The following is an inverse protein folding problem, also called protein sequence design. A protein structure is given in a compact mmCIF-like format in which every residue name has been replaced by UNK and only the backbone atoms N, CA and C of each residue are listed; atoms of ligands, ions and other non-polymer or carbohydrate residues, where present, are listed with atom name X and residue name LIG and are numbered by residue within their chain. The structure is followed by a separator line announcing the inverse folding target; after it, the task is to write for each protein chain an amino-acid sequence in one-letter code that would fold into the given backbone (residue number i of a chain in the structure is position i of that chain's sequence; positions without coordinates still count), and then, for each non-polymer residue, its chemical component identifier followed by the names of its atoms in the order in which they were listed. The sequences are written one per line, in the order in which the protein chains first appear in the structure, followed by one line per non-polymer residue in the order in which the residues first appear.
data_IF_288425608111
#
_entry.id   IF_288425608111
#
_cell.length_a   1.000
_cell.length_b   1.000
_cell.length_c   1.000
_cell.angle_alpha   90.00
_cell.angle_beta   90.00
_cell.angle_gamma   90.00
#
_symmetry.space_group_name_H-M   'P 1'
#
loop_
_entity.id
_entity.type
_entity.pdbx_description
1 polymer ?
#
# COMPACT_ATOMS: atom_id res chain seq x y z
N UNK A 1 128.73 51.49 9.72
CA UNK A 1 128.60 50.10 10.39
C UNK A 1 126.82 50.42 10.07
N UNK A 2 126.38 49.43 9.32
CA UNK A 2 124.58 48.65 9.56
C UNK A 2 123.82 49.84 8.05
N UNK A 3 123.76 49.30 7.03
CA UNK A 3 122.85 49.56 6.06
C UNK A 3 121.41 48.38 6.48
N UNK A 4 120.33 49.13 6.03
CA UNK A 4 119.54 47.89 5.98
C UNK A 4 118.62 48.41 4.37
N UNK A 5 118.88 47.47 3.89
CA UNK A 5 117.89 47.54 2.56
C UNK A 5 116.73 46.56 2.58
N UNK A 6 115.68 47.41 1.55
CA UNK A 6 114.37 46.64 1.23
C UNK A 6 114.33 45.59 0.95
N UNK A 7 112.90 44.44 0.81
CA UNK A 7 112.45 43.74 -0.19
C UNK A 7 111.08 43.11 0.42
N UNK A 8 110.21 43.62 0.17
CA UNK A 8 108.67 42.49 0.32
C UNK A 8 107.97 42.17 -0.81
N UNK A 9 107.94 41.60 -1.96
CA UNK A 9 107.27 41.84 -2.99
C UNK A 9 107.41 40.15 -4.19
N UNK A 10 107.37 39.06 -3.19
CA UNK A 10 107.81 37.76 -4.04
C UNK A 10 106.75 36.71 -3.65
N UNK A 11 106.37 36.88 -2.39
CA UNK A 11 105.00 35.62 -2.24
C UNK A 11 103.79 35.79 -2.04
N UNK A 12 103.27 36.70 -2.75
CA UNK A 12 101.72 36.72 -3.25
C UNK A 12 101.58 36.15 -4.73
N UNK A 13 102.66 35.66 -5.86
CA UNK A 13 102.55 35.65 -7.06
C UNK A 13 102.35 34.13 -7.03
N UNK A 14 103.10 33.48 -6.38
CA UNK A 14 103.02 31.58 -6.39
C UNK A 14 102.02 30.82 -6.05
N UNK A 15 100.81 31.93 -4.61
CA UNK A 15 99.65 30.96 -4.48
C UNK A 15 99.04 30.96 -5.54
N UNK A 16 98.60 32.15 -6.37
CA UNK A 16 97.42 32.43 -6.92
C UNK A 16 97.20 31.87 -8.36
N UNK A 17 98.60 30.92 -8.73
CA UNK A 17 98.37 30.31 -9.84
C UNK A 17 97.89 28.66 -9.54
N UNK A 18 98.15 28.42 -8.39
CA UNK A 18 97.98 26.64 -7.66
C UNK A 18 96.33 27.33 -6.99
N UNK A 19 95.18 27.93 -7.11
CA UNK A 19 94.48 28.21 -6.82
C UNK A 19 93.00 28.38 -7.72
N UNK A 20 93.64 28.77 -9.05
CA UNK A 20 92.91 28.76 -10.46
C UNK A 20 93.14 26.95 -10.91
N UNK A 21 93.97 26.25 -11.14
CA UNK A 21 93.65 24.88 -11.91
C UNK A 21 92.73 23.88 -10.64
N UNK A 22 92.34 23.90 -9.45
CA UNK A 22 91.15 23.38 -9.00
C UNK A 22 90.06 23.69 -8.84
N UNK A 23 89.71 24.93 -9.65
CA UNK A 23 88.06 25.11 -9.79
C UNK A 23 87.66 24.64 -11.22
N UNK A 24 88.46 23.67 -12.36
CA UNK A 24 88.02 23.38 -13.58
C UNK A 24 87.83 22.00 -13.35
N UNK A 25 87.88 21.62 -12.28
CA UNK A 25 87.66 19.75 -12.06
C UNK A 25 86.14 19.43 -11.47
N UNK A 26 85.29 20.44 -11.33
CA UNK A 26 84.27 20.10 -10.37
C UNK A 26 82.68 20.80 -11.60
N UNK A 27 83.12 21.50 -12.82
CA UNK A 27 82.28 21.25 -13.41
C UNK A 27 81.60 19.88 -14.63
N UNK A 28 81.41 19.01 -13.57
CA UNK A 28 81.20 17.79 -14.65
C UNK A 28 78.91 17.88 -14.20
N UNK A 29 78.85 18.24 -14.57
CA UNK A 29 76.91 18.49 -15.00
C UNK A 29 76.51 17.04 -15.05
N UNK A 30 76.49 16.16 -14.20
CA UNK A 30 75.69 14.82 -13.94
C UNK A 30 74.29 15.52 -14.21
N UNK A 31 73.64 15.86 -15.19
CA UNK A 31 72.25 15.95 -15.34
C UNK A 31 71.18 14.82 -14.67
N UNK A 32 71.47 14.70 -13.05
CA UNK A 32 70.40 14.46 -12.40
C UNK A 32 69.06 14.57 -12.40
N UNK A 33 68.17 13.48 -14.01
CA UNK A 33 67.32 14.07 -13.97
C UNK A 33 66.16 13.63 -12.94
N UNK A 34 66.05 14.18 -11.35
CA UNK A 34 65.31 14.11 -11.00
C UNK A 34 63.92 14.17 -11.44
N UNK A 35 63.00 12.68 -12.11
CA UNK A 35 62.03 12.74 -12.44
C UNK A 35 61.17 12.50 -11.15
N UNK A 36 60.11 13.93 -10.98
CA UNK A 36 59.40 13.87 -9.77
C UNK A 36 58.59 12.43 -9.89
N UNK A 37 58.42 11.73 -9.22
CA UNK A 37 57.41 10.46 -8.85
C UNK A 37 55.84 11.07 -8.26
N UNK A 38 55.37 12.15 -9.10
CA UNK A 38 54.30 11.99 -9.01
C UNK A 38 53.76 10.83 -8.94
N UNK A 39 53.36 10.13 -7.81
CA UNK A 39 52.78 8.87 -7.71
C UNK A 39 51.10 9.70 -7.85
N UNK A 40 50.48 9.76 -9.14
CA UNK A 40 49.09 10.20 -9.55
C UNK A 40 48.45 8.93 -8.37
N UNK A 41 48.14 9.70 -7.43
CA UNK A 41 46.77 8.94 -6.50
C UNK A 41 46.12 8.82 -7.57
N UNK A 42 46.29 7.30 -8.09
CA UNK A 42 44.96 6.67 -8.90
C UNK A 42 43.68 6.93 -8.28
N UNK A 43 43.14 7.62 -8.97
CA UNK A 43 41.66 8.63 -8.80
C UNK A 43 40.77 7.08 -8.98
N UNK A 44 40.46 7.03 -7.60
CA UNK A 44 39.43 5.86 -7.36
C UNK A 44 38.11 6.26 -8.05
N UNK A 45 37.77 4.92 -8.90
CA UNK A 45 36.38 5.60 -9.57
C UNK A 45 35.43 5.91 -8.61
N UNK A 46 34.66 6.71 -8.77
CA UNK A 46 33.66 6.73 -7.82
C UNK A 46 32.80 5.47 -7.56
N UNK A 47 33.25 5.15 -6.25
CA UNK A 47 32.05 3.95 -5.61
C UNK A 47 30.69 4.29 -6.02
N UNK A 48 29.96 3.85 -6.78
CA UNK A 48 28.34 4.21 -6.96
C UNK A 48 27.88 3.68 -6.10
N UNK A 49 27.93 4.88 -4.96
CA UNK A 49 27.42 4.73 -3.61
C UNK A 49 25.52 5.21 -3.99
N UNK A 50 24.69 3.84 -4.50
CA UNK A 50 23.58 3.82 -4.28
C UNK A 50 22.95 4.65 -3.01
N UNK A 51 22.86 5.57 -2.97
CA UNK A 51 22.17 6.19 -1.53
C UNK A 51 20.41 5.64 -1.83
N UNK A 52 20.07 4.84 -0.63
CA UNK A 52 19.33 3.67 -0.36
C UNK A 52 18.35 5.28 -0.82
N UNK A 53 17.30 5.21 -1.54
CA UNK A 53 16.11 5.72 -1.63
C UNK A 53 15.26 5.89 -0.23
N UNK A 54 15.20 6.90 0.45
CA UNK A 54 14.33 7.05 1.28
C UNK A 54 13.36 6.88 0.64
N UNK A 55 12.53 5.74 1.41
CA UNK A 55 11.68 5.14 0.94
C UNK A 55 10.70 6.05 2.17
N UNK A 56 9.67 7.45 1.67
CA UNK A 56 8.63 8.05 2.23
C UNK A 56 7.73 7.07 2.34
N UNK A 57 7.23 6.91 4.07
CA UNK A 57 6.31 6.14 4.08
C UNK A 57 4.53 6.70 3.37
N UNK A 58 3.87 6.14 2.65
CA UNK A 58 2.99 5.98 2.03
C UNK A 58 1.80 7.11 2.49
N UNK A 59 1.14 7.64 1.68
CA UNK A 59 0.20 8.39 2.24
C UNK A 59 -1.30 7.75 1.41
N UNK A 60 -2.25 6.94 1.97
CA UNK A 60 -3.19 6.12 1.21
C UNK A 60 -4.65 7.51 1.33
N UNK A 61 -5.45 6.72 0.60
CA UNK A 61 -6.70 7.08 0.47
C UNK A 61 -7.57 5.53 0.61
N UNK A 62 -8.47 5.49 1.36
CA UNK A 62 -9.40 4.66 1.51
C UNK A 62 -10.80 5.03 1.38
N UNK A 63 -11.57 4.31 -0.13
CA UNK A 63 -12.60 5.11 -0.15
C UNK A 63 -13.57 4.02 -0.12
N UNK A 64 -14.71 3.99 0.74
CA UNK A 64 -16.06 3.00 1.62
C UNK A 64 -17.06 3.10 0.57
N UNK A 65 -17.10 2.42 -0.01
CA UNK A 65 -18.60 2.08 -1.58
C UNK A 65 -19.63 1.11 -0.81
N UNK A 66 -20.76 1.30 -0.30
CA UNK A 66 -21.89 0.40 -0.22
C UNK A 66 -22.79 0.64 0.75
N UNK A 67 -22.80 -0.53 1.78
CA UNK A 67 -24.56 -0.79 2.59
C UNK A 67 -24.19 -0.43 4.29
N UNK A 68 -24.98 -0.36 4.73
CA UNK A 68 -24.92 -0.15 6.36
C UNK A 68 -23.26 -1.00 6.94
N UNK A 69 -22.58 -2.42 6.32
CA UNK A 69 -21.57 -2.88 6.49
C UNK A 69 -20.18 -1.67 6.49
N UNK A 70 -20.19 -1.36 5.48
CA UNK A 70 -19.33 0.17 5.18
C UNK A 70 -19.46 1.01 5.83
N UNK A 71 -20.71 1.66 6.53
CA UNK A 71 -21.14 2.88 7.43
C UNK A 71 -20.67 2.28 8.55
N UNK A 72 -20.56 0.85 9.07
CA UNK A 72 -20.25 0.67 10.71
C UNK A 72 -21.28 0.79 11.40
N UNK A 73 -22.87 0.28 10.74
CA UNK A 73 -23.85 -0.01 12.06
C UNK A 73 -23.85 -0.90 12.66
N UNK A 74 -23.89 -0.77 13.95
CA UNK A 74 -23.62 -1.66 14.83
C UNK A 74 -22.89 -1.65 15.69
N UNK A 75 -22.02 -1.30 15.40
CA UNK A 75 -20.57 -0.84 15.60
C UNK A 75 -20.21 0.29 17.31
N UNK A 76 -20.84 -0.64 18.49
CA UNK A 76 -20.62 -0.05 19.70
C UNK A 76 -19.42 0.97 20.24
N UNK A 77 -18.43 0.47 19.57
CA UNK A 77 -16.80 1.27 19.71
C UNK A 77 -16.76 2.34 18.63
N UNK A 78 -17.60 2.40 17.89
CA UNK A 78 -17.99 3.71 16.99
C UNK A 78 -16.27 3.56 16.12
N UNK A 79 -15.22 2.77 15.78
CA UNK A 79 -14.44 2.53 15.30
C UNK A 79 -14.24 2.40 13.91
N UNK A 80 -15.13 3.35 13.02
CA UNK A 80 -15.94 2.93 11.57
C UNK A 80 -15.79 1.57 11.10
N UNK A 81 -16.35 0.77 11.98
CA UNK A 81 -16.80 -0.59 11.57
C UNK A 81 -15.77 -1.33 11.42
N UNK A 82 -15.60 -2.31 10.09
CA UNK A 82 -14.28 -3.06 9.70
C UNK A 82 -13.52 -2.34 8.83
N UNK A 83 -13.51 -0.52 8.71
CA UNK A 83 -12.57 0.01 7.35
C UNK A 83 -11.97 0.42 8.17
N UNK A 84 -12.55 1.28 10.09
CA UNK A 84 -11.66 1.94 10.50
C UNK A 84 -10.29 1.05 11.45
N UNK A 85 -11.03 -0.53 11.80
CA UNK A 85 -10.18 -1.70 11.98
C UNK A 85 -9.27 -1.92 10.95
N UNK A 86 -9.74 -1.94 9.88
CA UNK A 86 -8.32 -2.34 8.70
C UNK A 86 -7.28 -1.22 8.61
N UNK A 87 -7.67 -0.07 8.51
CA UNK A 87 -6.72 1.71 8.89
C UNK A 87 -6.33 1.26 9.91
N UNK A 88 -6.54 0.98 10.93
CA UNK A 88 -5.79 0.88 11.97
C UNK A 88 -4.59 -0.28 12.43
N UNK A 89 -4.79 -1.27 11.91
CA UNK A 89 -3.98 -2.50 11.18
C UNK A 89 -2.76 -2.03 10.48
N UNK A 90 -3.32 -1.43 9.34
CA UNK A 90 -1.98 -1.06 8.51
C UNK A 90 -1.21 0.53 9.02
N UNK A 91 -1.86 0.76 9.48
CA UNK A 91 -1.46 2.03 10.41
C UNK A 91 -0.08 1.59 11.49
N UNK A 92 -0.21 0.61 11.74
CA UNK A 92 0.77 -0.31 12.30
C UNK A 92 2.17 -0.31 11.88
N UNK A 93 2.29 -0.26 9.96
CA UNK A 93 3.18 -0.49 9.60
C UNK A 93 4.21 0.93 9.16
N UNK A 94 5.60 0.79 9.73
CA UNK A 94 6.57 2.41 9.13
C UNK A 94 6.54 2.67 7.75
N UNK A 95 5.96 1.70 6.83
CA UNK A 95 5.52 2.39 5.68
C UNK A 95 4.60 3.52 5.21
N UNK A 96 4.17 3.47 5.81
CA UNK A 96 2.66 4.11 5.88
C UNK A 96 2.17 5.55 7.15
N UNK A 97 2.45 6.72 6.39
CA UNK A 97 2.57 7.88 7.19
C UNK A 97 1.23 7.95 7.06
N UNK A 98 -0.23 8.10 6.54
CA UNK A 98 -1.55 8.06 7.01
C UNK A 98 -2.18 7.39 6.42
N UNK A 99 -3.73 7.20 6.58
CA UNK A 99 -4.66 6.63 5.49
C UNK A 99 -5.74 7.53 5.84
N UNK A 100 -6.20 8.30 4.82
CA UNK A 100 -7.49 8.97 4.78
C UNK A 100 -8.22 8.00 4.36
N UNK A 101 -9.48 8.15 5.26
CA UNK A 101 -10.83 7.32 4.81
C UNK A 101 -12.29 8.51 4.37
N UNK A 102 -12.73 8.19 3.34
CA UNK A 102 -13.65 9.01 2.66
C UNK A 102 -14.92 7.21 2.81
N UNK A 103 -15.83 7.70 3.70
CA UNK A 103 -16.88 6.73 3.87
C UNK A 103 -17.68 7.27 3.08
N UNK A 104 -18.57 6.54 2.13
CA UNK A 104 -19.91 7.37 1.12
C UNK A 104 -20.53 6.15 1.34
N UNK A 105 -20.81 5.25 2.06
CA UNK A 105 -21.91 4.03 2.31
C UNK A 105 -22.95 4.92 2.96
N UNK A 106 -23.70 3.92 2.55
CA UNK A 106 -25.32 4.81 3.29
C UNK A 106 -26.51 2.85 3.93
N UNK A 107 -26.97 3.69 4.91
CA UNK A 107 -27.03 2.50 5.24
C UNK A 107 -28.92 2.03 4.56
N UNK A 108 -28.71 1.20 4.29
CA UNK A 108 -29.81 0.19 3.18
C UNK A 108 -30.00 0.52 2.36
N UNK A 109 -28.60 0.89 1.64
CA UNK A 109 -28.39 1.13 0.13
C UNK A 109 -28.24 -0.36 -0.61
N UNK A 110 -28.46 -0.24 -1.74
CA UNK A 110 -29.16 -1.26 -3.01
C UNK A 110 -28.03 -1.42 -3.98
N UNK A 111 -28.08 -2.17 -4.91
CA UNK A 111 -26.82 -1.99 -5.89
C UNK A 111 -27.53 -1.31 -6.85
N UNK A 112 -29.15 -1.05 -7.02
CA UNK A 112 -29.35 -0.20 -7.97
C UNK A 112 -29.59 1.49 -7.94
N UNK A 113 -29.28 1.44 -6.39
CA UNK A 113 -29.00 2.98 -5.63
C UNK A 113 -27.49 3.52 -5.91
N UNK A 114 -26.50 2.07 -5.63
CA UNK A 114 -25.02 2.76 -5.83
C UNK A 114 -24.97 2.63 -7.49
N UNK A 115 -25.39 1.95 -8.29
CA UNK A 115 -25.18 2.26 -9.58
C UNK A 115 -25.63 3.63 -9.84
N UNK A 116 -26.56 4.04 -9.73
CA UNK A 116 -27.29 5.68 -9.88
C UNK A 116 -26.65 6.28 -9.36
N UNK A 117 -26.16 6.45 -8.54
CA UNK A 117 -24.96 7.39 -7.78
C UNK A 117 -23.81 7.31 -8.46
N UNK A 118 -23.14 6.53 -8.72
CA UNK A 118 -21.96 5.77 -9.64
C UNK A 118 -22.18 6.94 -10.81
N UNK A 119 -23.42 6.33 -11.99
CA UNK A 119 -23.51 6.82 -13.29
C UNK A 119 -24.15 8.32 -13.27
N UNK A 120 -23.97 9.33 -11.60
CA UNK A 120 -24.47 10.51 -12.04
C UNK A 120 -23.21 10.90 -11.63
N UNK A 121 -21.72 10.57 -11.58
CA UNK A 121 -20.68 11.26 -11.47
C UNK A 121 -20.16 11.73 -10.50
N UNK A 122 -21.25 11.73 -9.47
CA UNK A 122 -20.65 12.05 -8.35
C UNK A 122 -19.52 11.64 -7.36
N UNK A 123 -19.40 10.99 -7.33
CA UNK A 123 -17.93 10.04 -6.59
C UNK A 123 -16.72 10.16 -7.71
N UNK A 124 -16.51 10.63 -8.78
CA UNK A 124 -15.34 10.38 -9.82
C UNK A 124 -14.13 10.90 -9.10
N UNK A 125 -14.36 11.68 -8.62
CA UNK A 125 -12.71 12.03 -7.92
C UNK A 125 -12.72 11.39 -7.22
N UNK A 126 -13.01 10.98 -5.68
CA UNK A 126 -12.91 10.09 -5.25
C UNK A 126 -12.39 8.70 -5.30
N UNK A 127 -13.29 8.25 -6.46
CA UNK A 127 -12.93 6.84 -7.32
C UNK A 127 -11.75 7.06 -8.20
N UNK A 128 -11.44 8.22 -9.07
CA UNK A 128 -9.99 8.46 -9.45
C UNK A 128 -8.61 8.50 -8.69
N UNK A 129 -9.13 9.06 -7.30
CA UNK A 129 -8.08 9.68 -5.95
C UNK A 129 -7.95 8.17 -5.18
N UNK A 130 -8.66 7.12 -5.19
CA UNK A 130 -8.39 6.17 -4.57
C UNK A 130 -7.58 5.55 -4.44
N UNK A 131 -6.62 4.92 -3.61
CA UNK A 131 -5.57 3.65 -3.13
C UNK A 131 -6.08 2.59 -3.26
N UNK A 132 -7.07 2.25 -2.40
CA UNK A 132 -7.80 1.52 -2.04
C UNK A 132 -9.35 1.75 -2.23
N UNK A 133 -10.06 0.83 -2.80
CA UNK A 133 -11.72 1.11 -2.76
C UNK A 133 -12.23 -0.45 -2.16
N UNK A 134 -13.14 -0.02 -1.27
CA UNK A 134 -13.68 -1.34 -0.15
C UNK A 134 -15.34 -1.53 -0.77
N UNK A 135 -15.90 -2.38 -0.87
CA UNK A 135 -17.16 -2.49 -1.19
C UNK A 135 -17.80 -3.06 -0.73
N UNK A 136 -18.90 -2.78 -0.42
CA UNK A 136 -20.40 -3.61 0.73
C UNK A 136 -21.31 -3.79 0.25
N UNK A 137 -22.03 -4.60 -0.90
CA UNK A 137 -23.25 -3.99 -1.83
C UNK A 137 -24.05 -5.39 -2.05
N UNK A 138 -25.28 -5.17 -1.95
CA UNK A 138 -26.21 -6.69 -2.32
C UNK A 138 -27.02 -7.73 -0.94
N UNK A 139 -26.88 -6.84 -0.07
CA UNK A 139 -27.41 -7.39 0.78
C UNK A 139 -28.84 -6.99 1.08
N UNK A 140 -28.77 -5.67 1.10
CA UNK A 140 -30.18 -4.69 0.64
C UNK A 140 -31.07 -5.45 -0.09
N UNK A 141 -30.42 -5.75 -1.43
CA UNK A 141 -31.45 -6.55 -2.77
C UNK A 141 -31.89 -8.00 -2.07
N UNK A 142 -31.15 -8.90 -1.73
CA UNK A 142 -31.65 -9.94 -1.15
C UNK A 142 -32.88 -9.48 0.52
N UNK A 143 -32.57 -8.35 0.94
CA UNK A 143 -33.52 -8.36 2.33
C UNK A 143 -34.97 -7.74 1.77
N UNK A 144 -34.96 -6.93 0.26
CA UNK A 144 -35.61 -6.63 0.11
C UNK A 144 -37.04 -7.64 -0.65
N UNK A 145 -36.58 -8.73 -0.75
CA UNK A 145 -37.35 -9.55 -1.36
C UNK A 145 -38.07 -11.01 0.06
N UNK A 146 -36.90 -10.78 1.28
CA UNK A 146 -37.03 -11.67 2.51
C UNK A 146 -38.31 -10.80 3.11
N UNK A 147 -37.92 -9.10 2.84
CA UNK A 147 -38.81 -8.56 3.92
C UNK A 147 -40.58 -8.86 3.26
N UNK A 148 -40.54 -9.14 1.98
CA UNK A 148 -42.06 -9.43 0.90
C UNK A 148 -42.53 -10.29 1.50
N UNK A 149 -41.36 -11.49 1.75
CA UNK A 149 -42.56 -12.79 2.12
C UNK A 149 -41.65 -13.68 3.05
N UNK A 150 -41.47 -13.42 4.23
CA UNK A 150 -40.35 -13.95 5.56
C UNK A 150 -41.30 -15.21 5.74
N UNK A 151 -42.62 -15.49 5.36
CA UNK A 151 -42.32 -16.63 6.14
C UNK A 151 -42.67 -18.16 4.62
N UNK A 152 -42.81 -17.40 3.82
CA UNK A 152 -42.76 -18.11 2.58
C UNK A 152 -41.94 -17.98 1.58
N UNK A 153 -40.56 -18.21 1.24
CA UNK A 153 -39.46 -17.65 0.26
C UNK A 153 -40.15 -18.37 -1.08
N UNK A 154 -39.74 -16.96 -2.05
CA UNK A 154 -40.10 -17.44 -3.29
C UNK A 154 -38.85 -17.77 -4.20
N UNK A 155 -38.27 -18.65 -3.83
CA UNK A 155 -37.10 -19.48 -4.34
C UNK A 155 -36.68 -18.87 -6.38
N UNK A 156 -38.03 -18.33 -6.94
CA UNK A 156 -37.71 -17.59 -8.09
C UNK A 156 -37.66 -16.36 -8.02
N UNK A 157 -37.95 -15.42 -6.67
CA UNK A 157 -37.74 -14.18 -6.68
C UNK A 157 -36.41 -14.16 -6.21
N UNK A 158 -35.73 -14.77 -5.68
CA UNK A 158 -34.37 -14.09 -5.64
C UNK A 158 -33.06 -14.67 -6.60
N UNK A 159 -33.38 -15.62 -7.18
CA UNK A 159 -33.31 -16.16 -8.92
C UNK A 159 -33.33 -14.83 -9.36
N UNK A 160 -34.78 -14.42 -10.25
CA UNK A 160 -34.78 -13.17 -10.52
C UNK A 160 -33.95 -11.96 -10.17
N UNK A 161 -33.87 -11.40 -8.95
CA UNK A 161 -33.18 -10.38 -8.32
C UNK A 161 -31.73 -10.82 -8.47
N UNK A 162 -31.20 -12.20 -8.14
CA UNK A 162 -29.83 -12.51 -8.64
C UNK A 162 -29.46 -11.86 -9.94
N UNK A 163 -29.72 -12.70 -11.28
CA UNK A 163 -29.79 -12.04 -12.23
C UNK A 163 -29.52 -10.84 -12.74
N UNK A 164 -30.26 -9.70 -11.83
CA UNK A 164 -30.94 -8.36 -12.17
C UNK A 164 -29.24 -7.72 -11.11
N UNK A 165 -29.09 -7.92 -9.89
CA UNK A 165 -27.98 -8.07 -9.03
C UNK A 165 -26.67 -7.95 -10.22
N UNK A 166 -26.94 -9.03 -10.77
CA UNK A 166 -25.42 -9.63 -11.53
C UNK A 166 -25.13 -8.58 -12.66
N UNK A 167 -26.15 -8.29 -12.65
CA UNK A 167 -25.94 -6.75 -13.84
C UNK A 167 -25.47 -5.66 -13.38
N UNK A 168 -25.93 -5.86 -12.42
CA UNK A 168 -25.69 -4.09 -11.63
C UNK A 168 -24.24 -4.28 -11.18
N UNK A 169 -24.34 -5.29 -10.74
CA UNK A 169 -21.84 -5.20 -9.85
C UNK A 169 -21.48 -5.41 -10.84
N UNK A 170 -21.55 -6.17 -12.30
CA UNK A 170 -21.09 -6.05 -13.37
C UNK A 170 -20.56 -4.40 -13.70
N UNK A 171 -21.68 -3.41 -13.83
CA UNK A 171 -21.59 -2.16 -13.90
C UNK A 171 -20.77 -1.23 -13.26
N UNK A 172 -21.26 -1.86 -11.48
CA UNK A 172 -20.50 -1.06 -10.70
C UNK A 172 -19.01 -1.30 -10.96
N UNK A 173 -18.67 -2.79 -10.65
CA UNK A 173 -17.02 -2.68 -11.03
C UNK A 173 -16.28 -2.44 -12.25
N UNK A 174 -17.07 -2.51 -13.30
CA UNK A 174 -16.51 -1.46 -14.68
C UNK A 174 -16.12 -0.37 -14.49
N UNK A 175 -17.42 0.54 -13.97
CA UNK A 175 -17.63 1.79 -13.83
C UNK A 175 -16.36 2.50 -12.51
N UNK A 176 -15.68 1.60 -11.68
CA UNK A 176 -15.08 1.75 -11.04
C UNK A 176 -13.50 1.76 -11.61
N UNK A 177 -13.74 0.50 -12.59
CA UNK A 177 -12.14 0.33 -12.94
C UNK A 177 -12.09 1.28 -13.71
N UNK A 178 -12.85 1.94 -15.18
CA UNK A 178 -12.65 2.36 -15.74
C UNK A 178 -11.87 4.07 -15.39
N UNK A 179 -12.66 4.50 -14.53
CA UNK A 179 -12.06 5.11 -13.93
C UNK A 179 -10.57 4.89 -12.97
N UNK A 180 -10.71 4.26 -12.54
CA UNK A 180 -9.59 3.81 -11.72
C UNK A 180 -9.20 2.53 -11.99
N UNK A 181 -7.98 2.43 -12.89
CA UNK A 181 -7.70 1.08 -13.45
C UNK A 181 -6.33 0.62 -13.01
N UNK A 182 -6.36 1.04 -11.54
CA UNK A 182 -4.78 0.55 -11.15
C UNK A 182 -4.92 0.08 -9.15
N UNK A 183 -6.27 0.86 -8.91
CA UNK A 183 -6.61 0.89 -7.53
C UNK A 183 -7.19 -0.67 -7.09
N UNK A 184 -6.62 -1.17 -5.82
CA UNK A 184 -7.45 -2.75 -5.76
C UNK A 184 -8.71 -2.86 -4.85
N UNK A 185 -9.73 -3.45 -5.87
CA UNK A 185 -10.91 -3.37 -5.26
C UNK A 185 -11.26 -4.38 -4.17
N UNK A 186 -11.80 -4.35 -3.16
CA UNK A 186 -11.59 -5.35 -1.58
C UNK A 186 -13.23 -5.51 -1.61
N UNK A 187 -13.95 -6.66 -2.05
CA UNK A 187 -15.53 -6.99 -1.95
C UNK A 187 -15.58 -7.73 -0.97
N UNK A 188 -16.59 -7.07 -0.10
CA UNK A 188 -17.33 -8.09 1.17
C UNK A 188 -18.31 -8.50 1.03
N UNK A 189 -17.97 -10.11 0.75
CA UNK A 189 -19.53 -11.32 0.69
C UNK A 189 -20.21 -10.74 1.66
N UNK A 190 -21.68 -11.53 1.52
CA UNK A 190 -22.77 -11.34 2.20
C UNK A 190 -22.63 -12.68 3.36
N UNK A 191 -23.30 -12.13 4.80
CA UNK A 191 -23.78 -12.95 5.48
C UNK A 191 -25.69 -13.25 5.89
N UNK A 192 -25.76 -14.35 6.25
CA UNK A 192 -27.22 -14.71 6.75
C UNK A 192 -27.41 -13.99 7.96
N UNK A 193 -27.96 -12.84 8.60
CA UNK A 193 -28.17 -12.44 9.75
C UNK A 193 -29.45 -13.31 9.93
N UNK A 194 -30.21 -13.96 9.52
CA UNK A 194 -31.28 -14.71 10.28
C UNK A 194 -31.15 -16.10 10.37
N UNK A 195 -29.46 -16.63 10.50
CA UNK A 195 -28.93 -17.87 11.37
C UNK A 195 -29.35 -18.54 12.68
N UNK A 196 -30.18 -17.38 13.18
CA UNK A 196 -30.63 -17.36 14.87
C UNK A 196 -31.57 -17.44 15.18
N UNK A 197 -32.33 -17.39 14.05
CA UNK A 197 -33.49 -16.22 14.57
C UNK A 197 -34.91 -17.03 13.98
N UNK A 198 -34.54 -18.10 12.96
CA UNK A 198 -35.81 -18.15 11.71
C UNK A 198 -35.54 -19.58 11.78
N UNK A 199 -36.40 -20.77 11.30
CA UNK A 199 -36.02 -22.31 10.33
C UNK A 199 -35.55 -22.27 9.18
N UNK A 200 -36.15 -21.11 8.57
CA UNK A 200 -35.42 -20.70 7.03
C UNK A 200 -34.64 -20.33 7.08
N UNK A 201 -33.18 -20.61 8.05
CA UNK A 201 -32.62 -19.97 7.95
C UNK A 201 -31.07 -20.92 6.83
N UNK A 202 -31.55 -21.70 7.31
CA UNK A 202 -30.64 -22.76 6.00
C UNK A 202 -31.05 -22.76 4.36
N UNK A 203 -32.20 -21.91 4.11
CA UNK A 203 -32.60 -21.82 2.36
C UNK A 203 -31.67 -19.93 2.22
N UNK A 204 -32.01 -19.75 3.16
CA UNK A 204 -31.63 -18.05 3.59
C UNK A 204 -29.42 -18.69 3.13
N UNK A 205 -29.20 -19.03 4.05
CA UNK A 205 -27.59 -19.65 3.65
C UNK A 205 -27.69 -19.96 2.32
N UNK A 206 -28.78 -21.40 1.68
CA UNK A 206 -28.17 -21.19 0.47
C UNK A 206 -27.85 -20.26 -0.54
N UNK A 207 -29.43 -19.40 -0.42
CA UNK A 207 -29.67 -17.82 -1.13
C UNK A 207 -28.43 -17.10 -1.08
N UNK A 208 -27.63 -16.97 0.37
CA UNK A 208 -26.50 -15.93 0.79
C UNK A 208 -25.36 -16.82 -0.05
N UNK A 209 -25.07 -18.02 -0.49
CA UNK A 209 -24.02 -19.17 -0.85
C UNK A 209 -23.81 -18.87 -2.44
N UNK A 210 -25.42 -18.70 -2.92
CA UNK A 210 -25.05 -18.39 -4.17
C UNK A 210 -24.88 -17.05 -4.87
N UNK A 211 -25.50 -16.48 -4.20
CA UNK A 211 -25.23 -14.84 -4.49
C UNK A 211 -23.39 -14.45 -4.05
N UNK A 212 -23.01 -14.78 -3.27
CA UNK A 212 -21.64 -14.82 -2.92
C UNK A 212 -20.58 -15.36 -4.23
N UNK A 213 -20.85 -16.83 -4.80
CA UNK A 213 -20.68 -17.19 -5.71
C UNK A 213 -20.05 -16.40 -7.14
N UNK A 214 -21.53 -15.84 -7.24
CA UNK A 214 -22.11 -14.83 -8.19
C UNK A 214 -20.93 -13.53 -7.85
N UNK A 215 -21.31 -12.86 -6.56
CA UNK A 215 -20.08 -11.99 -6.45
C UNK A 215 -18.86 -12.36 -6.84
N UNK A 216 -17.69 -13.52 -6.19
CA UNK A 216 -16.54 -13.92 -6.47
C UNK A 216 -16.53 -13.91 -7.87
N UNK A 217 -17.23 -14.76 -8.91
CA UNK A 217 -16.93 -14.55 -9.95
C UNK A 217 -17.03 -13.48 -11.08
N UNK A 218 -18.20 -12.56 -10.57
CA UNK A 218 -17.75 -11.47 -11.46
C UNK A 218 -16.28 -10.67 -10.76
N UNK A 219 -16.67 -10.65 -9.46
CA UNK A 219 -15.38 -10.06 -9.49
C UNK A 219 -13.73 -10.71 -10.09
N UNK A 220 -14.00 -11.94 -9.68
CA UNK A 220 -12.67 -12.07 -10.69
C UNK A 220 -12.39 -11.88 -12.37
N UNK A 221 -13.62 -11.15 -12.83
CA UNK A 221 -13.57 -10.93 -14.61
C UNK A 221 -12.97 -9.28 -14.82
N UNK A 222 -12.27 -9.07 -13.54
CA UNK A 222 -11.44 -7.65 -13.49
C UNK A 222 -10.16 -7.69 -12.31
N UNK A 223 -9.07 -7.16 -13.24
CA UNK A 223 -8.08 -7.08 -12.30
C UNK A 223 -7.67 -6.35 -11.03
N UNK A 224 -7.16 -6.62 -10.31
CA UNK A 224 -6.54 -5.81 -9.15
C UNK A 224 -7.70 -6.25 -8.09
N UNK A 225 -8.40 -7.12 -8.40
CA UNK A 225 -9.73 -7.23 -6.95
C UNK A 225 -9.65 -8.27 -6.05
N UNK A 226 -10.12 -8.68 -5.00
CA UNK A 226 -10.28 -9.46 -3.95
C UNK A 226 -11.43 -9.66 -3.43
N UNK A 227 -11.53 -10.80 -2.98
CA UNK A 227 -13.21 -11.10 -2.65
C UNK A 227 -12.54 -11.78 -1.25
N UNK A 228 -13.63 -11.24 0.41
CA UNK A 228 -13.67 -11.31 1.24
C UNK A 228 -14.75 -11.98 1.72
N UNK A 229 -14.74 -13.28 1.84
CA UNK A 229 -15.55 -14.60 2.27
C UNK A 229 -15.76 -14.09 3.84
N UNK A 230 -16.88 -14.07 4.14
CA UNK A 230 -17.28 -13.64 5.53
C UNK A 230 -18.73 -13.91 6.27
N UNK A 231 -19.21 -14.97 5.27
CA UNK A 231 -20.22 -16.01 5.71
C UNK A 231 -20.14 -16.85 7.13
N UNK A 232 -19.16 -17.50 7.15
CA UNK A 232 -18.41 -18.56 8.15
C UNK A 232 -18.93 -17.77 9.12
N UNK A 233 -18.31 -16.49 9.45
CA UNK A 233 -17.97 -15.46 10.55
C UNK A 233 -19.30 -15.41 10.99
N UNK A 234 -20.79 -15.46 10.73
CA UNK A 234 -21.94 -15.50 10.78
C UNK A 234 -22.93 -16.20 10.91
N UNK A 235 -22.29 -17.53 10.58
CA UNK A 235 -22.81 -18.89 10.47
C UNK A 235 -23.96 -19.26 11.72
N UNK A 236 -22.63 -19.28 13.04
CA UNK A 236 -23.00 -19.39 14.55
C UNK A 236 -22.81 -17.85 15.08
N UNK A 237 -23.55 -18.03 16.01
CA UNK A 237 -23.40 -17.08 17.19
C UNK A 237 -22.37 -17.30 18.40
N UNK A 238 -21.76 -18.37 18.14
CA UNK A 238 -20.65 -19.05 19.41
C UNK A 238 -19.93 -17.41 19.44
N UNK A 239 -19.23 -17.03 18.86
CA UNK A 239 -18.40 -15.60 18.91
C UNK A 239 -19.00 -14.05 19.45
N UNK A 240 -20.60 -14.70 19.48
CA UNK A 240 -21.69 -12.92 20.29
C UNK A 240 -20.82 -12.15 19.12
N UNK A 241 -21.61 -12.13 17.79
CA UNK A 241 -20.65 -11.14 16.85
C UNK A 241 -22.05 -10.33 16.36
N UNK A 242 -23.28 -10.48 17.12
CA UNK A 242 -24.16 -9.63 16.43
C UNK A 242 -24.08 -8.37 17.56
N UNK A 243 -25.13 -7.33 16.87
CA UNK A 243 -24.93 -6.14 17.71
C UNK A 243 -26.73 -6.70 17.92
N UNK A 244 -27.46 -5.64 19.50
CA UNK A 244 -28.60 -5.59 19.51
C UNK A 244 -29.80 -5.99 18.91
N UNK A 245 -29.29 -5.81 17.49
CA UNK A 245 -30.78 -6.04 17.08
C UNK A 245 -30.67 -7.05 15.79
N UNK A 246 -29.37 -8.36 16.42
CA UNK A 246 -29.88 -9.19 15.40
C UNK A 246 -29.49 -9.50 14.53
N UNK A 247 -28.96 -8.46 13.70
CA UNK A 247 -28.57 -8.02 12.23
C UNK A 247 -27.49 -7.72 11.58
N UNK A 248 -27.07 -6.65 12.24
CA UNK A 248 -25.58 -6.15 12.03
C UNK A 248 -24.16 -6.72 12.64
N UNK A 249 -23.12 -6.79 12.53
CA UNK A 249 -22.22 -7.04 13.74
C UNK A 249 -22.07 -5.93 14.60
N UNK A 250 -21.59 -6.62 15.74
CA UNK A 250 -21.53 -5.70 16.72
C UNK A 250 -19.61 -5.18 16.88
N UNK A 251 -19.19 -4.57 17.24
CA UNK A 251 -17.88 -4.44 17.73
C UNK A 251 -17.01 -5.49 17.27
N UNK A 252 -17.32 -6.90 17.96
CA UNK A 252 -16.15 -7.97 18.04
C UNK A 252 -16.73 -8.87 16.44
N UNK A 253 -17.80 -8.38 15.81
CA UNK A 253 -18.08 -8.88 14.49
C UNK A 253 -17.23 -8.22 13.22
N UNK A 254 -17.49 -6.74 13.41
CA UNK A 254 -16.73 -6.11 13.09
C UNK A 254 -14.64 -5.91 12.94
N UNK A 255 -14.59 -6.53 13.88
CA UNK A 255 -12.88 -6.96 14.47
C UNK A 255 -12.75 -8.30 13.35
N UNK A 256 -13.76 -9.23 13.74
CA UNK A 256 -13.30 -10.55 12.84
C UNK A 256 -13.62 -10.29 11.43
N UNK A 257 -14.22 -9.32 10.88
CA UNK A 257 -14.54 -8.80 9.46
C UNK A 257 -12.67 -7.83 8.78
N UNK A 258 -12.28 -6.92 9.35
CA UNK A 258 -11.15 -6.68 9.89
C UNK A 258 -10.10 -7.54 9.51
N UNK A 259 -9.82 -8.66 10.56
CA UNK A 259 -8.88 -9.55 10.25
C UNK A 259 -8.95 -10.80 9.34
N UNK A 260 -10.26 -10.98 9.10
CA UNK A 260 -10.65 -11.26 7.64
C UNK A 260 -10.39 -11.09 6.34
N UNK A 261 -10.19 -9.60 6.26
CA UNK A 261 -9.99 -8.42 4.99
C UNK A 261 -8.58 -8.45 5.22
N UNK A 262 -7.80 -8.52 6.24
CA UNK A 262 -6.11 -8.31 5.76
C UNK A 262 -5.76 -9.57 5.51
N UNK A 263 -5.63 -10.53 5.60
CA UNK A 263 -5.62 -12.06 5.18
C UNK A 263 -5.59 -12.19 4.00
N UNK A 264 -7.06 -11.98 3.67
CA UNK A 264 -7.49 -12.14 2.38
C UNK A 264 -6.63 -11.19 1.50
N UNK A 265 -6.54 -9.77 1.44
CA UNK A 265 -5.35 -8.82 0.76
C UNK A 265 -4.35 -9.70 0.86
N UNK A 266 -3.55 -9.95 1.98
CA UNK A 266 -2.41 -10.60 1.91
C UNK A 266 -2.59 -12.02 0.70
N UNK A 267 -3.50 -12.81 0.65
CA UNK A 267 -3.84 -13.30 -0.07
C UNK A 267 -3.94 -13.26 -1.46
N UNK A 268 -4.66 -12.33 -1.53
CA UNK A 268 -4.47 -11.52 -2.94
C UNK A 268 -3.47 -10.76 -3.34
N UNK A 269 -2.15 -10.60 -2.29
CA UNK A 269 -1.32 -9.62 -2.78
C UNK A 269 -1.40 -8.44 -2.84
N UNK A 270 -2.07 -7.59 -2.17
CA UNK A 270 -1.95 -6.80 -1.93
C UNK A 270 -1.37 -5.55 -0.39
N UNK A 271 -1.49 -7.28 0.32
CA UNK A 271 0.02 -6.65 1.53
C UNK A 271 0.52 -7.73 1.67
N UNK A 272 1.85 -7.82 2.58
CA UNK A 272 2.66 -9.02 2.60
C UNK A 272 3.00 -8.27 3.82
N UNK A 273 3.17 -9.82 4.63
CA UNK A 273 3.88 -9.59 5.91
C UNK A 273 4.92 -9.99 6.13
N UNK A 274 5.88 -9.37 6.76
CA UNK A 274 7.33 -9.68 6.83
C UNK A 274 8.06 -9.07 8.03
N UNK A 275 8.30 -9.77 9.07
CA UNK A 275 8.75 -9.72 10.63
C UNK A 275 7.81 -9.15 11.39
N UNK A 276 6.27 -9.65 11.51
CA UNK A 276 5.16 -9.39 11.77
C UNK A 276 4.87 -8.11 11.61
N UNK A 277 5.19 -7.16 10.69
CA UNK A 277 4.78 -5.80 9.95
C UNK A 277 4.00 -6.29 8.68
N UNK A 278 2.91 -5.21 8.59
CA UNK A 278 2.35 -5.52 6.93
C UNK A 278 2.85 -4.13 5.57
N UNK A 279 2.92 -4.57 4.82
CA UNK A 279 3.12 -4.14 3.71
C UNK A 279 2.17 -3.35 2.63
N UNK A 280 1.84 -2.49 2.09
CA UNK A 280 0.71 -2.03 0.85
C UNK A 280 1.69 -2.38 -0.43
N UNK A 281 0.97 -3.54 -1.15
CA UNK A 281 1.39 -3.48 -2.38
C UNK A 281 0.87 -2.31 -3.22
N UNK A 282 1.94 -1.51 -4.27
CA UNK A 282 1.40 -1.01 -4.97
C UNK A 282 1.27 0.80 -4.53
N UNK A 283 1.44 1.06 -3.91
CA UNK A 283 1.30 2.26 -3.09
C UNK A 283 2.26 3.52 -3.86
N UNK A 284 3.20 3.42 -4.46
CA UNK A 284 3.77 4.38 -5.61
C UNK A 284 2.80 4.85 -6.54
N UNK A 285 2.15 5.82 -6.20
CA UNK A 285 2.02 7.15 -7.10
C UNK A 285 3.42 7.60 -7.80
N UNK A 286 2.81 7.27 -9.15
CA UNK A 286 4.22 7.66 -10.40
C UNK A 286 3.66 9.20 -10.08
N UNK A 287 5.59 9.90 -9.64
CA UNK A 287 5.56 11.39 -9.95
C UNK A 287 5.30 11.36 -11.11
#
# INVERSE_FOLDING_TARGET
MGLCICWKDNLVKQFGLLLIGLVFLIAGCSSIVIKPVFQTKEREEPVDYQVPYAVFPDNLLFLGLGDSLTVGVGDELKQDGYLGRVKQELLQSDQIEQIDLINTAKRGRRSDQLMTLLSSGALDKEIQEASHIYLSIGGNDVMKIIKRDLFSLQLDAFEEERENYETRYFHILHYIRDLNPQAPIIALGLYNPFSLITVESEEVESIITDWNTTMERQLMEFEATCYVPVQDLFYTNTNLVYHTDFFHPNAKGYELIANRMIRTMESCGFVEETNGELYVKGASRNE
#
